data_IF_909262819285
#
_entry.id   IF_909262819285
#
_cell.length_a   1.000
_cell.length_b   1.000
_cell.length_c   1.000
_cell.angle_alpha   90.00
_cell.angle_beta   90.00
_cell.angle_gamma   90.00
#
_symmetry.space_group_name_H-M   'P 1'
#
loop_
_entity.id
_entity.type
_entity.pdbx_description
1 polymer ?
#
# COMPACT_ATOMS: atom_id res chain seq x y z
N UNK A 1 0.79 16.92 -24.13
CA UNK A 1 0.37 16.37 -23.15
C UNK A 1 1.18 15.61 -22.12
N UNK A 2 0.39 15.74 -20.83
CA UNK A 2 1.41 15.59 -19.77
C UNK A 2 0.63 14.12 -19.54
N UNK A 3 2.30 13.03 -19.19
CA UNK A 3 1.92 11.86 -19.00
C UNK A 3 1.75 11.88 -17.40
N UNK A 4 1.05 10.56 -16.97
CA UNK A 4 0.78 10.09 -15.89
C UNK A 4 1.97 9.85 -14.71
N UNK A 5 2.31 10.18 -13.68
CA UNK A 5 3.26 9.19 -12.92
C UNK A 5 2.70 8.41 -12.33
N UNK A 6 3.04 6.92 -12.41
CA UNK A 6 2.74 5.35 -12.37
C UNK A 6 3.25 5.25 -10.79
N UNK A 7 2.33 4.65 -9.88
CA UNK A 7 3.19 4.69 -8.48
C UNK A 7 2.60 3.05 -8.35
N UNK A 8 2.91 2.17 -7.78
CA UNK A 8 2.42 1.43 -6.79
C UNK A 8 2.77 1.11 -5.74
N UNK A 9 1.98 0.69 -4.50
CA UNK A 9 1.95 0.11 -3.29
C UNK A 9 1.60 -1.27 -3.20
N UNK A 10 1.44 -1.99 -1.78
CA UNK A 10 1.29 -3.02 -1.56
C UNK A 10 0.60 -2.83 -0.14
N UNK A 11 -0.29 -3.69 -0.12
CA UNK A 11 -1.20 -3.82 0.83
C UNK A 11 -0.65 -5.10 1.69
N UNK A 12 0.10 -4.75 2.58
CA UNK A 12 0.62 -5.99 2.91
C UNK A 12 -0.22 -6.60 4.04
N UNK A 13 -0.55 -7.91 4.00
CA UNK A 13 -1.49 -8.27 4.79
C UNK A 13 -0.83 -9.49 5.38
N UNK A 14 -1.28 -10.17 7.27
CA UNK A 14 -0.88 -11.20 7.00
C UNK A 14 -0.92 -12.67 6.72
N UNK A 15 -2.01 -12.99 5.62
CA UNK A 15 -2.80 -13.58 4.77
C UNK A 15 -3.38 -13.49 3.72
N UNK A 16 -3.23 -13.64 3.23
CA UNK A 16 -4.32 -13.45 1.60
C UNK A 16 -5.18 -14.37 1.64
N UNK A 17 -5.05 -15.55 2.23
CA UNK A 17 -6.49 -16.41 2.35
C UNK A 17 -7.46 -15.56 3.64
N UNK A 18 -6.98 -15.43 4.56
CA UNK A 18 -7.54 -14.37 5.53
C UNK A 18 -7.08 -13.01 6.14
N UNK A 19 -7.15 -12.32 5.70
CA UNK A 19 -6.27 -10.82 6.27
C UNK A 19 -6.72 -10.11 7.36
N UNK A 20 -6.02 -10.11 8.24
CA UNK A 20 -6.59 -9.66 9.84
C UNK A 20 -5.74 -8.33 10.09
N UNK A 21 -4.48 -8.69 9.27
CA UNK A 21 -3.72 -7.39 9.62
C UNK A 21 -3.39 -7.20 8.35
N UNK A 22 -3.17 -5.35 8.73
CA UNK A 22 -2.29 -4.44 7.46
C UNK A 22 -0.98 -3.71 7.86
N UNK A 23 0.15 -3.84 7.26
CA UNK A 23 1.64 -3.61 7.46
C UNK A 23 1.67 -2.27 7.04
N UNK A 24 1.74 -0.88 7.46
CA UNK A 24 1.95 0.46 7.49
C UNK A 24 3.08 0.83 7.63
N UNK A 25 3.84 1.75 6.84
CA UNK A 25 5.11 2.48 6.95
C UNK A 25 4.38 4.17 7.42
N UNK A 26 5.34 4.84 8.15
CA UNK A 26 5.06 6.36 8.45
C UNK A 26 6.31 6.91 8.02
N UNK A 27 6.27 7.78 7.01
CA UNK A 27 6.92 8.35 6.44
C UNK A 27 7.49 9.51 7.34
N UNK A 28 9.28 9.88 6.56
CA UNK A 28 10.06 10.79 7.76
C UNK A 28 10.13 12.20 6.22
N UNK A 29 9.33 12.13 5.23
CA UNK A 29 9.72 12.72 3.92
C UNK A 29 8.80 12.65 2.70
N UNK A 30 8.58 14.11 2.14
CA UNK A 30 8.97 14.88 2.41
C UNK A 30 8.06 15.94 3.69
N UNK A 31 9.16 16.61 3.84
CA UNK A 31 8.16 17.79 5.77
C UNK A 31 6.50 17.74 4.99
N UNK A 32 5.76 17.65 3.83
CA UNK A 32 4.00 17.98 4.00
C UNK A 32 3.48 16.59 4.55
N UNK A 33 4.71 15.52 4.64
CA UNK A 33 4.26 13.56 4.45
C UNK A 33 4.53 13.74 5.72
N UNK A 34 5.75 14.07 6.76
CA UNK A 34 6.21 13.56 7.65
C UNK A 34 5.35 13.06 8.77
N UNK A 35 5.07 12.09 9.56
CA UNK A 35 4.76 11.62 10.27
C UNK A 35 3.45 10.99 9.68
N UNK A 36 2.89 11.03 8.51
CA UNK A 36 2.00 10.24 7.82
C UNK A 36 2.33 9.11 7.35
N UNK A 37 0.91 7.79 7.46
CA UNK A 37 1.11 6.44 7.31
C UNK A 37 0.82 6.51 5.43
N UNK A 38 1.50 5.20 5.00
CA UNK A 38 0.87 4.96 3.87
C UNK A 38 1.05 3.58 3.43
N UNK A 39 0.25 2.98 2.54
CA UNK A 39 0.77 1.90 1.71
C UNK A 39 2.85 1.84 1.02
N UNK A 40 3.75 1.34 1.94
CA UNK A 40 4.71 0.75 0.84
C UNK A 40 4.69 0.39 -0.20
N UNK A 41 5.93 1.64 -1.08
CA UNK A 41 5.81 1.52 -2.58
C UNK A 41 6.71 2.36 -3.39
N UNK A 42 6.28 3.06 -4.43
CA UNK A 42 6.95 3.75 -4.72
C UNK A 42 6.79 3.83 -6.76
N UNK A 43 7.75 4.34 -7.23
CA UNK A 43 7.80 5.24 -8.96
C UNK A 43 7.62 3.06 -9.64
N UNK A 44 6.74 2.76 -10.43
CA UNK A 44 7.57 2.57 -12.34
C UNK A 44 8.03 2.95 -12.62
N UNK A 45 9.46 2.26 -12.64
CA UNK A 45 10.51 2.72 -13.53
C UNK A 45 10.72 2.74 -14.81
N UNK A 46 10.88 3.51 -15.54
CA UNK A 46 10.71 2.74 -17.51
C UNK A 46 11.48 1.59 -17.62
N UNK A 47 10.50 0.50 -18.17
CA UNK A 47 10.73 -0.56 -18.68
C UNK A 47 10.62 -1.50 -17.76
N UNK A 48 9.49 -1.01 -16.48
CA UNK A 48 8.96 -1.89 -15.80
C UNK A 48 7.80 -2.10 -15.77
N UNK A 49 7.15 -3.55 -15.49
CA UNK A 49 5.64 -3.60 -15.15
C UNK A 49 5.32 -3.22 -13.67
N UNK A 50 4.10 -2.74 -13.74
CA UNK A 50 3.90 -2.92 -12.26
C UNK A 50 4.28 -3.06 -11.15
N UNK A 51 4.03 -4.48 -11.31
CA UNK A 51 4.13 -5.59 -10.53
C UNK A 51 5.90 -5.89 -9.81
N UNK A 52 7.04 -5.83 -11.56
CA UNK A 52 8.38 -5.55 -11.31
C UNK A 52 8.21 -4.58 -9.86
N UNK A 53 7.58 -3.25 -10.43
CA UNK A 53 8.45 -2.13 -9.38
C UNK A 53 7.79 -2.40 -8.12
N UNK A 54 6.73 -2.68 -7.73
CA UNK A 54 6.26 -2.95 -6.33
C UNK A 54 6.79 -4.10 -5.66
N UNK A 55 7.33 -5.45 -6.50
CA UNK A 55 8.74 -5.95 -5.82
C UNK A 55 9.62 -5.19 -5.59
N UNK A 56 10.38 -4.77 -6.68
CA UNK A 56 11.78 -3.73 -5.98
C UNK A 56 11.63 -2.63 -5.21
N UNK A 57 10.49 -2.27 -5.12
CA UNK A 57 10.09 -0.96 -3.73
C UNK A 57 10.12 -1.42 -2.49
N UNK A 58 9.39 -2.92 -2.47
CA UNK A 58 9.03 -3.33 -1.37
C UNK A 58 10.38 -3.92 -0.65
N UNK A 59 11.84 -4.35 -1.59
CA UNK A 59 12.49 -4.46 -1.34
C UNK A 59 13.85 -3.22 -0.60
N UNK A 60 13.34 -2.65 -1.06
CA UNK A 60 14.10 -1.22 -0.90
C UNK A 60 13.78 -0.60 0.37
N UNK A 61 12.69 -0.52 0.28
CA UNK A 61 11.84 -0.03 1.73
C UNK A 61 11.54 -0.44 2.55
N UNK A 62 11.66 -1.74 2.91
CA UNK A 62 10.93 -2.45 3.82
C UNK A 62 12.00 -3.94 3.86
N UNK A 63 13.14 -4.42 3.19
CA UNK A 63 13.54 -5.45 3.27
C UNK A 63 12.88 -6.78 2.77
N UNK A 64 11.96 -6.84 2.45
CA UNK A 64 11.01 -7.75 2.32
C UNK A 64 11.04 -8.44 0.64
N UNK A 65 10.03 -9.71 0.20
CA UNK A 65 9.84 -10.36 -0.78
C UNK A 65 8.32 -10.46 -0.01
N UNK A 66 7.73 -10.66 -1.33
CA UNK A 66 6.21 -10.62 -1.22
C UNK A 66 5.51 -11.86 -2.29
N UNK A 67 4.99 -12.68 -2.25
CA UNK A 67 3.84 -13.04 -3.35
C UNK A 67 2.49 -12.19 -3.31
N UNK A 68 2.14 -11.32 -4.44
CA UNK A 68 1.30 -10.27 -4.69
C UNK A 68 -0.17 -11.80 -4.68
N UNK A 69 -0.98 -10.89 -4.32
CA UNK A 69 -2.63 -11.08 -4.58
C UNK A 69 -3.65 -10.22 -5.38
N UNK A 70 -4.96 -10.58 -5.28
CA UNK A 70 -5.42 -9.36 -6.46
C UNK A 70 -4.98 -8.19 -6.14
N UNK A 71 -5.13 -7.41 -7.31
CA UNK A 71 -5.20 -6.07 -7.60
C UNK A 71 -6.22 -5.19 -6.55
N UNK A 72 -6.36 -4.18 -5.57
CA UNK A 72 -7.48 -3.62 -5.30
C UNK A 72 -7.82 -2.35 -6.50
N UNK A 73 -9.12 -3.09 -6.72
CA UNK A 73 -8.61 -1.51 -8.51
C UNK A 73 -9.71 -0.63 -7.71
N UNK A 74 -9.10 0.65 -8.46
CA UNK A 74 -9.38 2.02 -8.40
C UNK A 74 -10.75 2.85 -9.24
N UNK A 75 -11.31 3.22 -8.93
CA UNK A 75 -12.59 4.53 -9.71
C UNK A 75 -11.92 4.31 -11.30
N UNK A 76 -10.55 4.35 -11.49
CA UNK A 76 -10.58 3.90 -12.86
C UNK A 76 -9.56 3.06 -13.28
N UNK A 77 -9.35 3.01 -14.89
CA UNK A 77 -8.26 2.23 -15.52
C UNK A 77 -7.11 2.50 -14.77
N UNK A 78 -6.72 3.68 -14.61
CA UNK A 78 -5.30 3.89 -14.46
C UNK A 78 -4.85 3.80 -12.79
N UNK A 79 -5.78 3.58 -11.96
CA UNK A 79 -5.62 3.29 -10.79
C UNK A 79 -5.82 4.23 -9.81
N UNK A 80 -6.06 4.49 -8.29
CA UNK A 80 -6.15 5.63 -7.81
C UNK A 80 -5.77 6.78 -7.98
N UNK A 81 -6.09 7.93 -8.06
CA UNK A 81 -5.79 9.32 -8.45
C UNK A 81 -5.03 9.64 -7.05
N UNK A 82 -3.54 9.76 -7.08
CA UNK A 82 -2.91 10.72 -6.17
C UNK A 82 -2.99 12.10 -6.05
N UNK A 83 -2.89 12.61 -6.87
CA UNK A 83 -2.55 14.34 -7.70
C UNK A 83 -2.96 14.66 -9.01
N UNK A 84 -3.03 15.69 -9.70
CA UNK A 84 -3.57 15.36 -11.12
C UNK A 84 -2.59 15.16 -12.14
N UNK A 85 -1.60 14.84 -11.64
CA UNK A 85 -0.38 14.00 -12.43
C UNK A 85 -0.01 12.80 -11.92
N UNK A 86 -0.30 11.80 -10.69
CA UNK A 86 0.10 10.89 -10.65
C UNK A 86 -1.40 9.83 -10.13
N UNK A 87 -0.96 8.65 -10.34
CA UNK A 87 -2.21 7.84 -9.73
C UNK A 87 -1.27 6.57 -9.10
N UNK A 88 -1.88 5.61 -8.21
CA UNK A 88 -1.31 4.47 -8.04
C UNK A 88 -2.15 3.29 -7.94
N UNK A 89 -1.54 2.06 -8.52
CA UNK A 89 -2.00 0.72 -8.56
C UNK A 89 -1.74 -0.10 -7.28
N UNK A 90 -2.16 -0.64 -6.04
CA UNK A 90 -2.76 -1.27 -5.22
C UNK A 90 -3.14 -2.77 -5.16
N UNK A 91 -1.98 -3.19 -4.96
CA UNK A 91 -2.12 -5.07 -4.78
C UNK A 91 -1.87 -5.28 -3.55
N UNK A 92 -2.98 -6.50 -2.54
CA UNK A 92 -2.63 -7.04 -1.91
C UNK A 92 -1.38 -7.93 -1.69
N UNK A 93 -0.83 -8.47 -0.51
CA UNK A 93 0.52 -8.99 -0.97
C UNK A 93 0.38 -9.50 0.23
N UNK A 94 1.72 -10.71 0.53
CA UNK A 94 2.03 -11.36 1.69
C UNK A 94 3.37 -11.08 1.93
N UNK A 95 3.91 -11.43 2.80
CA UNK A 95 4.92 -11.64 2.98
C UNK A 95 5.78 -12.81 2.57
N UNK A 96 7.02 -13.11 1.93
CA UNK A 96 7.45 -14.31 1.13
C UNK A 96 9.35 -14.61 1.66
N UNK A 97 9.17 -14.03 2.25
CA UNK A 97 10.77 -14.04 2.80
C UNK A 97 11.06 -12.44 2.81
N UNK A 98 12.14 -12.21 4.70
CA UNK A 98 12.65 -11.47 4.96
C UNK A 98 12.07 -10.74 6.14
N UNK A 99 12.51 -9.75 6.88
CA UNK A 99 11.93 -9.08 8.14
C UNK A 99 11.59 -7.46 7.77
N UNK A 100 10.26 -7.00 8.02
CA UNK A 100 9.96 -5.78 7.38
C UNK A 100 10.78 -4.92 8.73
N UNK A 101 12.06 -4.01 7.82
CA UNK A 101 12.32 -2.78 8.84
C UNK A 101 11.88 -1.25 7.92
N UNK A 102 11.99 -0.52 8.66
CA UNK A 102 11.39 0.97 8.67
C UNK A 102 13.04 1.15 7.43
N UNK A 103 13.14 0.79 6.17
CA UNK A 103 14.15 1.87 5.44
C UNK A 103 14.03 2.73 4.76
N UNK A 104 15.19 3.30 4.05
CA UNK A 104 14.70 4.60 3.41
C UNK A 104 13.98 5.85 3.98
N UNK A 105 12.74 6.43 3.55
CA UNK A 105 12.56 7.36 3.99
C UNK A 105 10.81 7.20 5.43
N UNK A 106 11.10 5.99 5.87
CA UNK A 106 10.45 5.51 6.77
C UNK A 106 10.97 5.45 8.38
N UNK A 107 10.03 5.72 9.30
CA UNK A 107 10.93 6.06 10.83
C UNK A 107 9.78 4.78 11.09
N UNK A 108 9.08 4.04 10.89
CA UNK A 108 8.09 2.82 11.61
C UNK A 108 7.93 2.41 11.29
N UNK A 109 7.17 1.07 11.31
CA UNK A 109 6.02 0.47 10.56
C UNK A 109 5.36 -0.10 11.74
N UNK A 110 3.98 -1.04 11.33
CA UNK A 110 3.11 -0.67 12.21
C UNK A 110 1.60 -1.95 11.63
N UNK A 111 1.69 -3.05 12.56
CA UNK A 111 0.83 -4.26 11.89
C UNK A 111 -0.79 -3.47 12.39
N UNK A 112 -1.60 -3.05 11.41
CA UNK A 112 -3.09 -2.60 12.10
C UNK A 112 -4.09 -3.70 12.24
N UNK A 113 -4.81 -3.98 13.35
CA UNK A 113 -6.22 -4.92 13.10
C UNK A 113 -6.78 -4.23 12.25
N UNK A 114 -7.06 -5.21 10.94
CA UNK A 114 -8.14 -5.07 10.15
C UNK A 114 -9.27 -5.35 10.84
N UNK A 115 -9.62 -5.82 12.23
CA UNK A 115 -11.06 -6.03 12.54
C UNK A 115 -11.41 -4.59 13.67
N UNK A 116 -10.86 -3.85 13.65
CA UNK A 116 -11.50 -2.40 14.36
C UNK A 116 -11.27 -1.08 12.91
N UNK A 117 -11.84 -1.26 12.19
CA UNK A 117 -11.68 -0.26 10.63
C UNK A 117 -11.90 1.55 11.33
N UNK A 118 -12.23 1.28 12.67
CA UNK A 118 -12.06 2.66 12.90
C UNK A 118 -11.09 2.91 13.50
N UNK A 119 -9.89 2.46 13.65
CA UNK A 119 -8.92 2.25 14.65
C UNK A 119 -7.52 2.62 13.38
N UNK A 120 -8.17 1.81 12.33
CA UNK A 120 -7.37 1.78 11.27
C UNK A 120 -7.40 3.07 10.74
N UNK A 121 -8.83 3.99 10.11
CA UNK A 121 -8.89 5.13 9.95
C UNK A 121 -8.52 6.23 10.61
N UNK A 122 -8.14 6.25 11.94
CA UNK A 122 -7.94 6.72 13.06
C UNK A 122 -6.58 7.86 12.24
N UNK A 123 -5.72 6.42 11.92
CA UNK A 123 -4.44 6.85 11.63
C UNK A 123 -4.25 7.85 10.84
N UNK A 124 -2.91 9.02 11.01
CA UNK A 124 -3.07 10.37 10.43
C UNK A 124 -2.14 9.84 8.70
N UNK A 125 -3.10 9.23 7.94
CA UNK A 125 -2.93 8.59 6.27
C UNK A 125 -2.20 9.64 5.80
N UNK A 126 -1.74 9.90 4.64
CA UNK A 126 -1.55 10.50 3.28
C UNK A 126 -2.94 10.76 3.03
N UNK A 127 -3.22 11.72 2.95
CA UNK A 127 -4.89 11.98 2.08
C UNK A 127 -5.55 11.29 1.25
N UNK A 128 -4.21 11.01 0.06
CA UNK A 128 -4.57 10.27 -0.76
C UNK A 128 -4.75 8.97 -0.65
N UNK A 129 -4.13 8.22 0.37
CA UNK A 129 -4.16 6.84 0.67
C UNK A 129 -5.31 6.67 1.35
N UNK A 130 -6.17 7.84 2.22
CA UNK A 130 -7.25 7.68 2.80
C UNK A 130 -8.49 6.94 1.88
N UNK A 131 -9.30 7.05 0.30
CA UNK A 131 -9.59 6.44 -0.37
C UNK A 131 -9.30 5.31 -0.63
N UNK A 132 -8.25 4.49 -0.67
CA UNK A 132 -7.64 3.28 -0.87
C UNK A 132 -7.96 2.30 0.24
N UNK A 133 -7.75 2.96 1.44
CA UNK A 133 -7.84 2.29 2.98
C UNK A 133 -9.20 1.94 3.10
N UNK A 134 -10.51 3.27 2.32
CA UNK A 134 -11.65 2.69 2.90
C UNK A 134 -12.22 1.38 1.88
N UNK A 135 -11.41 1.25 0.67
CA UNK A 135 -12.23 0.64 -0.43
C UNK A 135 -11.37 -0.57 0.22
N UNK A 136 -10.34 -0.80 0.88
CA UNK A 136 -9.04 -1.88 1.46
C UNK A 136 -10.24 -2.26 2.54
N UNK A 137 -11.10 -1.53 3.23
CA UNK A 137 -11.60 -2.25 4.61
C UNK A 137 -12.72 -2.99 4.11
N UNK A 138 -13.64 -2.19 2.98
CA UNK A 138 -14.90 -2.81 2.48
C UNK A 138 -14.67 -4.28 1.89
N UNK A 139 -13.51 -4.07 1.18
CA UNK A 139 -13.15 -5.53 0.28
C UNK A 139 -12.69 -6.75 1.33
N UNK A 140 -12.16 -6.42 2.36
CA UNK A 140 -12.03 -7.61 3.37
C UNK A 140 -13.08 -7.72 4.01
N UNK A 141 -13.76 -6.91 4.51
CA UNK A 141 -15.48 -7.10 5.05
C UNK A 141 -16.25 -8.20 4.25
N UNK A 142 -16.21 -7.61 2.93
CA UNK A 142 -16.88 -8.60 1.92
C UNK A 142 -16.40 -10.49 1.99
N UNK A 143 -14.67 -10.24 1.98
CA UNK A 143 -14.53 -12.11 1.90
C UNK A 143 -14.53 -12.24 3.62
N UNK A 144 -14.70 -11.64 4.22
CA UNK A 144 -14.87 -12.37 5.81
C UNK A 144 -16.39 -12.68 5.79
N UNK A 145 -16.93 -11.51 5.26
CA UNK A 145 -18.81 -12.60 5.31
C UNK A 145 -19.03 -13.58 4.47
N UNK A 146 -18.14 -14.33 3.46
CA UNK A 146 -18.35 -14.85 2.42
C UNK A 146 -17.75 -16.48 3.02
N UNK A 147 -16.87 -16.38 3.74
CA UNK A 147 -15.74 -17.17 4.37
C UNK A 147 -16.50 -18.21 5.31
#
# INVERSE_FOLDING_TARGET
MTELINVVGGAIVDSLARPRTLLVARRTAPPRFAGMWEFPGGKVDPGETPEQALHRELSEELGVRVVLGPELTGPGPEGWPLNPTAVMRVWFAELDGGTPAPLQDHDELLWVSLANPEQVLALPWIPADLPIVEALLAAVAVQASTS
#
